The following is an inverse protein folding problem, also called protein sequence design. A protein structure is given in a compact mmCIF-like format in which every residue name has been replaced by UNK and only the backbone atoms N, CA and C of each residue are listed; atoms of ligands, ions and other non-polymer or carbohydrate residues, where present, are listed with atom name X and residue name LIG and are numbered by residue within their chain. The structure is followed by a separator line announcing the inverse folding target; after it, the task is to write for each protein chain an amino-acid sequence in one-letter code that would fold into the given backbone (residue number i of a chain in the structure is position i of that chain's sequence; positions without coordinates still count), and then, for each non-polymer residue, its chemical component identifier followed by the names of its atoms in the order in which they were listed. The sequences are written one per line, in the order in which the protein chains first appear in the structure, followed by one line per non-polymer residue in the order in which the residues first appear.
data_IF_293915374781
#
_entry.id   IF_293915374781
#
_cell.length_a   1.000
_cell.length_b   1.000
_cell.length_c   1.000
_cell.angle_alpha   90.00
_cell.angle_beta   90.00
_cell.angle_gamma   90.00
#
_symmetry.space_group_name_H-M   'P 1'
#
loop_
_entity.id
_entity.type
_entity.pdbx_description
1 polymer ?
#
# COMPACT_ATOMS: atom_id res chain seq x y z
N UNK A 1 -7.22 -13.20 23.02
CA UNK A 1 -5.94 -14.08 23.21
C UNK A 1 -4.89 -13.16 22.75
N UNK A 2 -3.48 -12.66 23.30
CA UNK A 2 -2.70 -12.31 22.25
C UNK A 2 -1.98 -12.92 21.98
N UNK A 3 -1.12 -12.62 20.55
CA UNK A 3 0.32 -13.07 20.14
C UNK A 3 0.71 -11.52 19.93
N UNK A 4 1.95 -11.50 20.53
CA UNK A 4 2.92 -10.56 19.58
C UNK A 4 4.24 -11.27 19.05
N UNK A 5 4.37 -10.60 17.76
CA UNK A 5 5.68 -11.29 17.20
C UNK A 5 6.54 -9.97 16.96
N UNK A 6 7.60 -10.37 17.30
CA UNK A 6 8.99 -9.36 17.29
C UNK A 6 9.67 -10.45 16.90
N UNK A 7 10.53 -9.90 15.17
CA UNK A 7 11.66 -11.02 15.11
C UNK A 7 12.78 -10.02 13.94
N UNK A 8 13.66 -10.22 14.26
CA UNK A 8 14.76 -9.31 13.80
C UNK A 8 15.75 -10.19 12.91
N UNK A 9 16.34 -9.52 11.49
CA UNK A 9 16.70 -10.31 10.49
C UNK A 9 17.82 -11.22 11.07
N UNK A 10 18.12 -12.46 10.62
CA UNK A 10 19.55 -13.09 10.70
C UNK A 10 19.45 -13.85 9.68
N UNK A 11 21.04 -13.38 8.52
CA UNK A 11 21.05 -14.22 7.53
C UNK A 11 20.36 -15.21 6.83
N UNK A 12 19.95 -15.22 5.35
CA UNK A 12 19.86 -16.64 4.54
C UNK A 12 21.23 -17.48 4.91
N UNK A 13 20.51 -18.82 5.56
CA UNK A 13 21.89 -19.74 5.64
C UNK A 13 20.93 -20.46 3.58
N UNK A 14 22.32 -20.23 2.85
CA UNK A 14 21.77 -20.64 1.26
C UNK A 14 21.88 -22.29 1.34
N UNK A 15 20.03 -22.79 1.77
CA UNK A 15 19.66 -24.48 1.22
C UNK A 15 18.49 -24.17 1.56
N UNK A 16 17.71 -23.58 1.06
CA UNK A 16 16.01 -23.51 1.00
C UNK A 16 15.76 -23.02 -0.94
N UNK A 17 16.71 -23.50 -2.12
CA UNK A 17 15.51 -23.45 -3.32
C UNK A 17 15.07 -24.94 -3.90
N UNK A 18 14.38 -25.15 -2.69
CA UNK A 18 13.02 -25.94 -3.72
C UNK A 18 11.52 -25.33 -3.09
N UNK A 19 11.11 -25.37 -4.33
CA UNK A 19 9.61 -24.93 -4.60
C UNK A 19 8.38 -24.04 -3.66
N UNK A 20 8.82 -22.20 -3.85
CA UNK A 20 8.21 -21.55 -3.87
C UNK A 20 7.21 -21.43 -5.03
N UNK A 21 5.77 -21.58 -4.69
CA UNK A 21 4.65 -21.14 -5.65
C UNK A 21 5.07 -20.01 -6.30
N UNK A 22 5.42 -20.18 -7.62
CA UNK A 22 5.67 -18.98 -8.45
C UNK A 22 4.03 -17.82 -7.94
N UNK A 23 4.57 -16.93 -7.63
CA UNK A 23 3.22 -15.52 -6.94
C UNK A 23 2.94 -15.45 -8.53
N UNK A 24 1.64 -15.38 -8.31
CA UNK A 24 0.78 -14.81 -9.07
C UNK A 24 1.03 -13.33 -9.75
N UNK A 25 1.74 -13.24 -9.23
CA UNK A 25 2.18 -11.38 -9.17
C UNK A 25 3.46 -11.68 -10.53
N UNK A 26 4.35 -12.66 -10.69
CA UNK A 26 5.06 -13.01 -11.61
C UNK A 26 5.01 -12.42 -13.14
N UNK A 27 3.94 -12.75 -13.60
CA UNK A 27 3.58 -12.52 -14.94
C UNK A 27 2.78 -10.69 -15.26
N UNK A 28 2.64 -10.32 -14.27
CA UNK A 28 2.22 -8.89 -14.18
C UNK A 28 3.16 -7.81 -13.95
N UNK A 29 4.62 -8.36 -13.62
CA UNK A 29 5.72 -7.92 -12.96
C UNK A 29 5.98 -7.14 -14.03
N UNK A 30 6.63 -5.97 -13.59
CA UNK A 30 7.53 -4.49 -14.53
C UNK A 30 8.63 -4.93 -14.23
N UNK A 31 9.58 -4.24 -14.95
CA UNK A 31 11.18 -4.04 -14.90
C UNK A 31 10.94 -2.80 -14.33
N UNK A 32 12.16 -2.96 -12.98
CA UNK A 32 12.31 -1.83 -11.72
C UNK A 32 13.46 -0.60 -12.92
N UNK A 33 13.18 0.27 -12.57
CA UNK A 33 14.03 1.41 -12.70
C UNK A 33 15.44 0.98 -11.59
N UNK A 34 16.87 1.38 -12.47
CA UNK A 34 18.20 1.26 -11.91
C UNK A 34 17.94 1.87 -10.65
N UNK A 35 17.36 3.42 -9.86
CA UNK A 35 17.02 3.79 -8.51
C UNK A 35 16.12 2.86 -7.87
N UNK A 36 14.97 2.18 -8.27
CA UNK A 36 14.56 1.36 -7.51
C UNK A 36 15.49 0.55 -7.09
N UNK A 37 15.47 -0.16 -8.35
CA UNK A 37 16.50 -1.60 -7.86
C UNK A 37 17.39 -1.49 -6.88
N UNK A 38 18.22 -0.26 -7.03
CA UNK A 38 19.26 0.31 -6.06
C UNK A 38 18.67 0.17 -4.71
N UNK A 39 17.48 0.91 -4.69
CA UNK A 39 16.56 1.26 -3.57
C UNK A 39 16.55 -0.18 -2.68
N UNK A 40 16.07 -1.34 -3.43
CA UNK A 40 14.95 -2.16 -2.98
C UNK A 40 16.20 -3.49 -2.50
N UNK A 41 17.24 -3.21 -3.39
CA UNK A 41 18.65 -3.96 -2.63
C UNK A 41 20.04 -3.56 -1.31
N UNK A 42 19.06 -2.23 -1.00
CA UNK A 42 19.65 -1.21 0.01
C UNK A 42 19.12 -1.95 1.24
N UNK A 43 20.17 -1.81 2.32
CA UNK A 43 19.35 -2.16 3.71
C UNK A 43 18.81 -1.60 4.01
N UNK A 44 17.63 -1.98 4.65
CA UNK A 44 16.08 -1.29 5.44
C UNK A 44 16.85 -0.29 6.65
N UNK A 45 16.18 0.66 6.69
CA UNK A 45 16.44 1.16 7.77
C UNK A 45 16.13 0.91 9.06
N UNK A 46 16.69 1.55 10.38
CA UNK A 46 16.81 0.84 11.36
C UNK A 46 15.59 1.40 11.91
N UNK A 47 14.77 0.48 13.17
CA UNK A 47 14.20 0.30 14.00
C UNK A 47 13.45 1.39 14.37
N UNK A 48 12.64 2.07 14.96
CA UNK A 48 12.25 3.51 15.53
C UNK A 48 12.98 4.66 14.59
N UNK A 49 12.98 4.58 13.61
CA UNK A 49 13.41 5.65 12.60
C UNK A 49 12.22 6.59 12.35
N UNK A 50 11.96 7.58 12.54
CA UNK A 50 10.71 8.55 12.43
C UNK A 50 10.07 8.28 11.11
N UNK A 51 10.50 7.83 9.96
CA UNK A 51 9.50 7.53 8.60
C UNK A 51 9.32 6.23 8.78
N UNK A 52 9.38 4.81 10.26
CA UNK A 52 8.28 4.06 9.50
C UNK A 52 7.48 4.19 10.86
N UNK A 53 7.43 5.35 11.75
CA UNK A 53 6.12 5.09 12.60
C UNK A 53 4.81 6.16 12.01
N UNK A 54 4.12 5.62 12.93
CA UNK A 54 2.46 5.89 12.35
C UNK A 54 1.87 7.26 13.38
N UNK A 55 1.63 8.52 12.56
CA UNK A 55 1.35 9.30 13.63
C UNK A 55 0.28 9.75 14.58
N UNK A 56 0.45 10.14 16.03
CA UNK A 56 -0.25 10.09 16.80
C UNK A 56 -0.96 10.94 16.40
N UNK A 57 -1.86 12.33 16.09
CA UNK A 57 -2.42 13.36 15.60
C UNK A 57 -3.03 12.74 14.05
N UNK A 58 -2.61 11.76 13.64
CA UNK A 58 -2.93 11.49 12.11
C UNK A 58 -3.47 10.27 12.31
N UNK A 59 -4.58 10.06 13.12
CA UNK A 59 -4.83 8.54 13.56
C UNK A 59 -6.25 8.82 13.91
N UNK A 60 -7.11 7.68 13.41
CA UNK A 60 -8.05 7.65 13.88
C UNK A 60 -8.39 7.11 15.26
N UNK A 61 -9.51 7.20 16.00
CA UNK A 61 -9.51 6.81 17.49
C UNK A 61 -9.88 5.37 17.50
N UNK A 62 -10.28 4.81 16.48
CA UNK A 62 -10.72 3.65 16.88
C UNK A 62 -9.13 2.58 16.70
N UNK A 63 -7.84 2.98 16.18
CA UNK A 63 -6.54 2.60 16.33
C UNK A 63 -5.82 2.66 17.92
N UNK A 64 -5.72 1.31 18.04
CA UNK A 64 -4.80 1.49 19.45
C UNK A 64 -3.16 1.54 19.08
N UNK A 65 -2.54 2.50 19.28
CA UNK A 65 -1.23 2.88 18.77
C UNK A 65 0.03 1.94 19.38
N UNK A 66 1.07 0.79 18.87
CA UNK A 66 2.12 0.57 19.69
C UNK A 66 2.97 1.46 20.57
N UNK A 67 3.73 1.56 21.37
CA UNK A 67 4.95 2.43 22.12
C UNK A 67 5.65 2.79 20.67
N UNK A 68 5.95 1.82 20.50
CA UNK A 68 7.15 2.32 19.28
C UNK A 68 6.25 3.10 17.93
N UNK A 69 5.26 3.11 17.88
CA UNK A 69 4.01 4.15 16.99
C UNK A 69 4.38 3.11 15.33
N UNK A 70 4.93 1.90 15.28
CA UNK A 70 5.22 1.25 14.22
C UNK A 70 4.06 0.45 13.80
N UNK A 71 3.25 0.26 14.59
CA UNK A 71 2.36 -0.92 14.93
C UNK A 71 0.62 -0.16 15.22
N UNK A 72 0.01 -0.47 14.62
CA UNK A 72 -1.57 -0.24 14.74
C UNK A 72 -2.77 -1.41 14.60
N UNK A 73 -3.33 -1.67 16.17
CA UNK A 73 -4.59 -2.48 15.94
C UNK A 73 -5.91 -2.07 16.00
N UNK A 74 -6.39 -1.85 15.34
CA UNK A 74 -8.25 -1.33 14.91
C UNK A 74 -9.12 -2.04 16.20
N UNK A 75 -9.60 -1.28 16.53
CA UNK A 75 -11.11 -1.83 17.56
C UNK A 75 -11.69 -1.99 17.05
N UNK A 76 -12.68 -3.13 17.47
CA UNK A 76 -14.02 -4.06 16.80
C UNK A 76 -14.82 -2.91 16.62
N UNK A 77 -15.32 -2.19 15.85
CA UNK A 77 -16.05 -1.14 15.72
C UNK A 77 -16.44 -1.23 14.03
N UNK A 78 -17.89 -0.93 14.36
CA UNK A 78 -19.16 -1.57 13.57
C UNK A 78 -19.31 -0.17 12.03
N UNK A 79 -19.80 -0.29 11.25
CA UNK A 79 -20.01 0.40 10.37
C UNK A 79 -19.64 1.75 9.81
N UNK A 80 -17.71 1.58 9.52
CA UNK A 80 -17.42 2.47 10.13
C UNK A 80 -15.60 1.97 9.45
N UNK A 81 -15.41 2.89 8.73
CA UNK A 81 -13.83 3.08 7.91
C UNK A 81 -13.04 3.47 8.53
N UNK A 82 -11.78 3.35 9.16
CA UNK A 82 -10.77 3.92 10.11
C UNK A 82 -9.33 4.12 9.14
N UNK A 83 -8.85 4.95 9.55
CA UNK A 83 -7.62 5.30 8.54
C UNK A 83 -6.22 5.55 9.94
N UNK A 84 -5.53 5.25 9.65
CA UNK A 84 -4.10 5.71 10.04
C UNK A 84 -2.94 6.15 9.44
N UNK A 85 -2.07 7.17 9.37
CA UNK A 85 -1.12 7.96 8.88
C UNK A 85 0.33 7.92 8.79
N UNK A 86 1.46 8.25 8.33
CA UNK A 86 2.50 8.02 8.45
C UNK A 86 2.85 9.13 9.78
N UNK A 87 3.85 9.19 10.60
CA UNK A 87 4.33 10.51 11.14
C UNK A 87 4.79 11.83 9.98
N UNK A 88 5.40 11.16 9.22
CA UNK A 88 6.00 12.07 8.37
C UNK A 88 5.97 12.29 6.70
N UNK A 89 5.72 13.04 6.27
CA UNK A 89 5.46 13.45 4.63
C UNK A 89 6.40 13.57 3.82
N UNK A 90 7.02 13.06 2.56
CA UNK A 90 7.86 12.96 2.02
C UNK A 90 7.22 13.73 0.86
N UNK A 91 8.35 14.94 0.48
CA UNK A 91 8.34 16.14 -0.93
C UNK A 91 9.46 16.13 -2.15
N UNK A 92 10.22 15.29 -1.45
CA UNK A 92 11.19 14.71 -2.66
C UNK A 92 11.80 13.17 -2.72
N UNK A 93 12.49 13.00 -3.56
CA UNK A 93 13.38 11.56 -3.41
C UNK A 93 12.56 10.40 -3.75
N UNK A 94 13.48 9.25 -3.94
CA UNK A 94 12.71 7.82 -3.93
C UNK A 94 12.29 6.92 -2.39
N UNK A 95 11.23 7.12 -2.11
CA UNK A 95 10.78 6.33 -0.88
C UNK A 95 10.14 5.23 -1.08
N UNK A 96 10.56 3.97 -0.90
CA UNK A 96 9.63 2.46 -0.22
C UNK A 96 9.31 2.46 0.91
N UNK A 97 8.26 2.27 1.45
CA UNK A 97 7.62 1.58 2.67
C UNK A 97 7.08 0.11 3.03
N UNK A 98 7.79 -0.27 3.69
CA UNK A 98 7.12 -2.01 4.05
C UNK A 98 6.09 -1.44 4.49
N UNK A 99 4.49 -2.12 4.40
CA UNK A 99 3.22 -2.63 4.98
C UNK A 99 3.14 -4.01 5.53
N UNK A 100 2.92 -4.58 6.46
CA UNK A 100 2.34 -5.65 7.17
C UNK A 100 1.24 -5.86 7.46
N UNK A 101 0.66 -6.65 6.76
CA UNK A 101 -1.25 -5.96 6.84
C UNK A 101 -1.24 -8.03 6.83
N UNK A 102 -2.07 -8.69 7.45
CA UNK A 102 -2.25 -10.03 7.96
C UNK A 102 -3.29 -10.22 6.64
N UNK A 103 -3.45 -11.41 6.16
CA UNK A 103 -4.10 -11.07 4.94
C UNK A 103 -6.19 -11.83 5.53
N UNK A 104 -6.02 -12.83 6.77
CA UNK A 104 -6.91 -12.69 7.49
C UNK A 104 -7.68 -11.45 7.88
N UNK A 105 -6.56 -10.38 7.82
CA UNK A 105 -7.60 -9.24 8.58
C UNK A 105 -7.79 -8.15 7.96
N UNK A 106 -7.77 -8.55 6.86
CA UNK A 106 -7.61 -7.42 5.55
C UNK A 106 -9.47 -6.67 5.47
N UNK A 107 -10.17 -7.83 6.36
CA UNK A 107 -11.96 -7.63 5.90
C UNK A 107 -12.55 -7.66 4.64
N UNK A 108 -13.72 -6.35 4.64
CA UNK A 108 -14.23 -6.05 3.40
C UNK A 108 -13.29 -5.08 2.27
N UNK A 109 -12.65 -4.20 3.12
CA UNK A 109 -11.60 -3.11 2.33
C UNK A 109 -10.50 -2.81 3.32
N UNK A 110 -9.77 -3.17 2.23
CA UNK A 110 -8.37 -2.85 3.40
C UNK A 110 -7.43 -1.97 1.62
N UNK A 111 -7.52 -0.78 2.36
CA UNK A 111 -6.66 -0.04 1.50
C UNK A 111 -5.46 0.49 1.71
N UNK A 112 -4.09 0.93 0.86
CA UNK A 112 -3.28 1.53 1.25
C UNK A 112 -2.78 2.10 0.14
N UNK A 113 -2.07 3.17 0.43
CA UNK A 113 -1.41 3.90 -0.21
C UNK A 113 -1.21 5.46 0.48
N UNK A 114 -1.16 6.86 -0.33
CA UNK A 114 -0.30 7.86 -0.07
C UNK A 114 -1.90 9.33 0.48
N UNK A 115 -1.82 9.63 1.21
CA UNK A 115 -2.30 11.01 0.99
C UNK A 115 -1.94 12.28 0.95
N UNK A 116 -2.57 13.34 0.98
CA UNK A 116 -2.03 14.43 1.77
C UNK A 116 -2.31 14.71 3.07
N UNK A 117 -1.86 15.94 3.98
CA UNK A 117 -2.28 16.25 5.34
C UNK A 117 -4.00 16.04 5.81
N UNK A 118 -4.87 16.37 4.82
CA UNK A 118 -5.98 17.52 5.08
C UNK A 118 -7.17 15.62 4.32
N UNK A 119 -6.46 14.30 4.46
CA UNK A 119 -7.16 13.36 4.24
C UNK A 119 -8.44 13.34 5.51
N UNK A 120 -9.42 12.63 5.42
CA UNK A 120 -9.97 12.21 6.28
C UNK A 120 -9.75 11.17 7.45
N UNK A 121 -9.85 11.17 8.60
CA UNK A 121 -9.85 9.71 9.31
C UNK A 121 -10.32 8.36 9.34
N UNK A 122 -11.67 8.84 9.20
CA UNK A 122 -12.99 8.02 9.49
C UNK A 122 -13.86 8.02 8.21
N UNK A 123 -14.76 7.71 7.66
CA UNK A 123 -15.99 7.71 7.22
C UNK A 123 -16.92 6.52 7.71
N UNK A 124 -18.15 7.22 7.41
CA UNK A 124 -19.66 6.05 7.79
C UNK A 124 -19.69 5.36 6.90
N UNK A 125 -19.85 3.80 7.04
CA UNK A 125 -19.93 2.39 6.18
C UNK A 125 -18.67 1.60 5.69
N UNK A 126 -18.74 0.56 5.10
CA UNK A 126 -17.68 -0.01 5.78
C UNK A 126 -17.31 0.13 3.51
N UNK A 127 -16.24 1.45 3.40
CA UNK A 127 -16.21 1.83 2.21
C UNK A 127 -14.26 2.56 1.97
N UNK A 128 -13.74 2.27 1.11
CA UNK A 128 -12.43 2.88 0.55
C UNK A 128 -12.29 4.13 1.25
N UNK A 129 -11.61 4.14 2.32
CA UNK A 129 -11.42 5.71 3.01
C UNK A 129 -10.40 6.43 2.13
N UNK A 130 -9.22 6.01 2.39
CA UNK A 130 -8.47 5.95 1.14
C UNK A 130 -8.11 5.74 -0.39
N UNK A 131 -8.44 6.96 -1.01
CA UNK A 131 -8.90 7.37 -2.25
C UNK A 131 -10.59 7.99 -2.29
N UNK A 132 -11.08 7.92 -1.36
CA UNK A 132 -12.61 8.53 -1.43
C UNK A 132 -12.44 10.05 -1.61
N UNK A 133 -11.51 10.77 -1.56
CA UNK A 133 -11.20 12.15 -1.80
C UNK A 133 -10.45 12.63 -3.15
N UNK A 134 -10.03 13.80 -2.79
CA UNK A 134 -9.72 14.60 -4.30
C UNK A 134 -7.67 14.51 -3.58
N UNK A 135 -7.62 13.93 -2.08
CA UNK A 135 -6.65 14.39 -1.61
C UNK A 135 -5.84 12.67 -1.01
N UNK A 136 -6.21 11.71 -1.26
CA UNK A 136 -5.49 10.73 -1.58
C UNK A 136 -5.34 9.52 -2.79
N UNK A 137 -4.51 8.77 -2.60
CA UNK A 137 -4.45 7.64 -3.92
C UNK A 137 -4.45 6.48 -3.08
N UNK A 138 -5.41 5.36 -3.31
CA UNK A 138 -5.84 4.41 -2.28
C UNK A 138 -5.65 3.08 -3.34
N UNK A 139 -5.21 2.23 -3.24
CA UNK A 139 -4.50 0.35 -3.87
C UNK A 139 -5.46 -0.39 -3.12
N UNK A 140 -6.65 -0.70 -3.20
CA UNK A 140 -7.66 -2.02 -2.43
C UNK A 140 -7.21 -3.04 -2.87
N UNK A 141 -6.55 -3.89 -1.57
CA UNK A 141 -5.99 -4.95 -1.46
C UNK A 141 -7.20 -6.57 -1.73
N UNK A 142 -8.10 -5.91 -1.37
CA UNK A 142 -9.27 -7.34 -1.77
C UNK A 142 -9.97 -7.37 -3.21
N UNK A 143 -10.16 -6.15 -3.06
CA UNK A 143 -10.64 -6.43 -4.84
C UNK A 143 -9.88 -6.08 -5.74
N UNK A 144 -8.74 -5.59 -5.36
CA UNK A 144 -7.58 -5.08 -6.41
C UNK A 144 -7.51 -3.93 -6.90
N UNK A 145 -8.38 -2.93 -6.73
CA UNK A 145 -9.42 -1.54 -7.04
C UNK A 145 -8.42 -0.76 -6.86
N UNK A 146 -7.95 0.41 -7.87
CA UNK A 146 -7.44 1.93 -7.43
C UNK A 146 -8.40 2.42 -7.03
N UNK A 147 -8.53 3.51 -6.15
CA UNK A 147 -9.29 4.58 -6.06
C UNK A 147 -8.60 5.82 -5.78
N UNK A 148 -9.38 6.71 -5.89
CA UNK A 148 -8.96 8.20 -5.83
C UNK A 148 -10.52 9.16 -6.79
N UNK A 149 -10.88 10.40 -5.54
CA UNK A 149 -11.91 11.42 -5.74
C UNK A 149 -12.85 10.24 -5.53
N UNK A 150 -12.93 9.24 -4.80
CA UNK A 150 -14.13 8.36 -4.57
C UNK A 150 -14.52 7.48 -5.74
N UNK A 151 -13.63 7.39 -6.46
CA UNK A 151 -13.92 6.62 -7.76
C UNK A 151 -13.14 6.00 -8.51
N UNK A 152 -13.26 4.55 -8.50
CA UNK A 152 -12.95 3.37 -8.96
C UNK A 152 -11.90 3.29 -10.32
N UNK A 153 -10.81 3.69 -10.20
CA UNK A 153 -9.89 4.16 -11.14
C UNK A 153 -9.95 2.85 -12.31
N UNK A 154 -9.95 1.49 -11.68
CA UNK A 154 -9.29 0.27 -12.45
C UNK A 154 -8.91 -0.74 -11.32
N UNK A 155 -8.79 -2.15 -11.99
CA UNK A 155 -8.42 -2.84 -11.40
C UNK A 155 -6.34 -2.33 -11.58
N UNK A 156 -5.76 -3.02 -10.74
CA UNK A 156 -4.34 -2.83 -10.56
C UNK A 156 -4.15 -4.24 -9.22
N UNK A 157 -2.62 -4.80 -10.04
CA UNK A 157 -2.30 -4.69 -11.34
C UNK A 157 -3.11 -4.60 -12.83
N UNK A 158 -2.52 -4.00 -13.81
CA UNK A 158 -3.39 -4.62 -15.00
C UNK A 158 -3.06 -5.76 -15.59
N UNK A 159 -3.56 -6.66 -16.30
CA UNK A 159 -2.88 -7.42 -17.20
C UNK A 159 -2.53 -6.98 -18.09
N UNK A 160 -1.02 -7.03 -18.85
CA UNK A 160 -0.76 -6.43 -20.05
C UNK A 160 -1.75 -7.19 -21.24
N UNK A 161 -1.90 -6.79 -22.20
CA UNK A 161 -2.21 -7.44 -23.59
C UNK A 161 -3.52 -7.58 -23.07
N UNK A 162 -4.82 -7.75 -21.95
CA UNK A 162 -6.09 -8.08 -22.18
C UNK A 162 -6.98 -7.05 -21.91
N UNK A 163 -7.74 -6.80 -22.48
CA UNK A 163 -8.95 -5.93 -22.53
C UNK A 163 -9.25 -5.19 -21.07
N UNK A 164 -9.77 -4.01 -20.53
CA UNK A 164 -9.97 -3.75 -19.21
C UNK A 164 -11.37 -4.66 -19.06
N UNK A 165 -12.21 -4.46 -19.97
CA UNK A 165 -13.35 -5.72 -19.85
C UNK A 165 -13.41 -7.27 -19.46
N UNK A 166 -12.38 -7.83 -19.92
CA UNK A 166 -11.85 -9.22 -19.51
C UNK A 166 -10.98 -9.48 -18.14
N UNK A 167 -10.70 -7.65 -17.78
CA UNK A 167 -9.79 -7.63 -16.45
C UNK A 167 -10.71 -7.67 -15.26
N UNK A 168 -12.34 -7.50 -15.56
CA UNK A 168 -13.43 -7.01 -14.83
C UNK A 168 -13.68 -8.58 -13.93
N UNK A 169 -13.88 -9.10 -15.42
CA UNK A 169 -14.17 -10.92 -14.76
C UNK A 169 -13.21 -11.77 -14.57
N UNK A 170 -12.16 -11.75 -14.37
CA UNK A 170 -11.29 -12.76 -13.52
C UNK A 170 -11.18 -12.13 -11.97
N UNK A 171 -10.74 -13.13 -11.15
CA UNK A 171 -10.98 -12.84 -9.64
C UNK A 171 -9.77 -11.92 -9.11
N UNK A 172 -10.10 -11.39 -8.22
CA UNK A 172 -8.98 -10.51 -7.78
C UNK A 172 -7.91 -11.23 -6.90
N UNK A 173 -6.18 -11.16 -7.41
CA UNK A 173 -5.13 -11.74 -6.98
C UNK A 173 -4.91 -11.54 -5.65
N UNK A 174 -5.06 -12.71 -4.89
CA UNK A 174 -4.80 -12.31 -3.53
C UNK A 174 -3.53 -11.94 -2.97
N UNK A 175 -3.58 -11.01 -2.49
CA UNK A 175 -2.14 -10.11 -2.04
C UNK A 175 -2.06 -10.28 -0.95
N UNK A 176 0.03 -10.84 -0.69
CA UNK A 176 0.31 -11.29 0.71
C UNK A 176 -0.42 -10.40 1.89
N UNK A 177 0.91 -11.31 3.09
CA UNK A 177 0.85 -10.05 3.86
C UNK A 177 1.71 -8.57 3.86
N UNK A 178 2.87 -8.97 3.43
CA UNK A 178 3.54 -8.23 2.89
C UNK A 178 3.84 -7.26 1.24
N UNK A 179 3.41 -6.36 1.70
CA UNK A 179 3.48 -4.86 0.22
C UNK A 179 4.54 -4.37 0.61
N UNK A 180 5.13 -3.78 -0.32
CA UNK A 180 6.05 -2.52 -0.44
C UNK A 180 5.66 -1.35 -1.26
N UNK A 181 5.23 -0.58 -0.53
CA UNK A 181 4.78 0.46 -1.65
C UNK A 181 5.76 1.90 -1.92
N UNK A 182 5.77 1.97 -3.50
CA UNK A 182 6.83 3.19 -4.08
C UNK A 182 6.08 4.41 -4.07
N UNK A 183 7.03 5.44 -3.56
CA UNK A 183 6.90 6.84 -4.24
C UNK A 183 7.73 7.35 -4.48
N UNK A 184 7.82 8.01 -5.26
CA UNK A 184 8.50 8.99 -6.14
C UNK A 184 8.03 9.91 -6.21
N UNK A 185 7.93 11.28 -5.52
CA UNK A 185 7.20 12.61 -5.45
C UNK A 185 7.65 13.78 -6.97
N UNK A 186 9.45 13.31 -6.65
CA UNK A 186 10.03 13.95 -8.09
C UNK A 186 9.13 13.27 -9.32
N UNK A 187 8.94 12.58 -9.69
CA UNK A 187 8.43 12.42 -11.19
C UNK A 187 6.60 12.45 -10.85
N UNK A 188 6.01 12.14 -9.38
CA UNK A 188 4.59 11.58 -9.09
C UNK A 188 4.00 10.48 -9.22
N UNK A 189 4.77 9.91 -9.14
CA UNK A 189 4.49 8.12 -9.48
C UNK A 189 4.41 6.89 -8.20
N UNK A 190 3.07 7.17 -7.97
CA UNK A 190 2.77 5.58 -6.95
C UNK A 190 2.70 4.33 -7.43
N UNK A 191 3.35 3.11 -6.81
CA UNK A 191 3.58 1.87 -7.10
C UNK A 191 3.47 0.67 -6.21
N UNK A 192 3.73 -0.79 -6.31
CA UNK A 192 3.80 -1.62 -5.29
C UNK A 192 4.51 -2.61 -6.00
N UNK A 193 4.98 -3.25 -4.48
CA UNK A 193 6.26 -4.26 -5.24
C UNK A 193 5.41 -5.83 -4.45
N UNK A 194 5.32 -6.67 -4.76
CA UNK A 194 4.45 -7.51 -4.53
C UNK A 194 5.19 -8.91 -4.48
N UNK A 195 6.03 -10.00 -3.77
CA UNK A 195 6.30 -10.98 -3.53
C UNK A 195 7.89 -11.05 -4.67
N UNK A 196 8.35 -9.82 -4.30
CA UNK A 196 9.24 -9.05 -5.06
C UNK A 196 9.39 -8.70 -6.40
N UNK A 197 7.81 -8.68 -6.70
CA UNK A 197 6.94 -8.22 -8.45
C UNK A 197 7.19 -6.51 -8.67
N UNK A 198 7.77 -6.04 -8.98
CA UNK A 198 7.28 -4.34 -9.13
C UNK A 198 5.67 -4.47 -9.78
N UNK A 199 5.24 -4.32 -9.65
CA UNK A 199 3.97 -4.09 -10.07
C UNK A 199 3.40 -2.55 -11.60
N UNK A 200 4.65 -2.24 -11.42
CA UNK A 200 4.42 -1.00 -12.22
C UNK A 200 3.45 0.51 -11.48
N UNK A 201 3.73 1.36 -11.99
CA UNK A 201 2.87 2.60 -11.89
C UNK A 201 1.60 2.71 -11.36
N UNK A 202 0.96 2.59 -10.20
CA UNK A 202 -0.16 2.62 -9.98
C UNK A 202 -1.63 4.07 -9.99
N UNK A 203 -0.40 5.14 -9.89
CA UNK A 203 -1.00 6.33 -10.13
C UNK A 203 -0.20 7.54 -10.64
N UNK A 204 -0.58 8.53 -11.12
CA UNK A 204 0.34 9.51 -11.52
C UNK A 204 -0.13 10.36 -10.83
N UNK A 205 0.54 10.91 -9.54
CA UNK A 205 0.04 12.08 -8.73
C UNK A 205 0.31 13.79 -9.60
N UNK A 206 1.04 13.73 -10.22
CA UNK A 206 0.86 15.22 -11.30
C UNK A 206 0.29 15.33 -12.30
N UNK A 207 -0.81 14.16 -12.39
CA UNK A 207 -1.88 14.13 -13.41
C UNK A 207 -2.92 14.02 -13.34
N UNK A 208 -3.55 14.77 -11.59
CA UNK A 208 -4.60 15.06 -11.91
C UNK A 208 -5.04 16.69 -11.55
N UNK A 209 -3.70 17.26 -11.70
CA UNK A 209 -4.28 18.28 -12.30
C UNK A 209 -4.21 18.90 -13.94
N UNK A 210 -4.83 18.38 -14.15
CA UNK A 210 -6.12 18.73 -15.68
C UNK A 210 -7.20 18.36 -15.73
N UNK A 211 -8.17 19.02 -15.27
CA UNK A 211 -9.43 19.35 -16.20
C UNK A 211 -10.40 20.66 -15.56
N UNK A 212 -9.12 21.88 -15.64
CA UNK A 212 -9.84 23.05 -15.55
C UNK A 212 -9.58 23.75 -17.06
N UNK A 213 -10.55 23.74 -18.01
CA UNK A 213 -10.71 24.13 -19.19
C UNK A 213 -12.10 23.31 -20.16
N UNK A 214 -13.36 23.96 -19.81
CA UNK A 214 -14.04 25.16 -20.57
C UNK A 214 -15.27 25.64 -19.72
#
# INVERSE_FOLDING_TARGET
MGLSLSGWLGGIPGKMKKDAPSSSFLPLSIPTSSRLSLLLNSSPVDPGDPRCRWSPTHCSPHFLMSQCREEVTRAPTQQISDGAWGEKGERGGMHVWEVLWCPTHKGSHAVIGVSTEHCPLQTSGYTALMGGDSQSWGWELTNNQLWHVGQALGRYPGVRGVQAEEQSVSPPHPVPERVLLVLDPDTGTLGYVVDDCFLGMAFNLLGSASNNQM
#
